data_IF_558462413358
#
_entry.id   IF_558462413358
#
_cell.length_a   1.000
_cell.length_b   1.000
_cell.length_c   1.000
_cell.angle_alpha   90.00
_cell.angle_beta   90.00
_cell.angle_gamma   90.00
#
_symmetry.space_group_name_H-M   'P 1'
#
loop_
_entity.id
_entity.type
_entity.pdbx_description
1 polymer ?
#
# COMPACT_ATOMS: atom_id res chain seq x y z
N UNK A 1 -11.85 26.43 31.02
CA UNK A 1 -12.29 25.71 30.15
C UNK A 1 -11.93 26.37 28.46
N UNK A 2 -10.87 26.18 27.97
CA UNK A 2 -10.64 26.63 26.51
C UNK A 2 -9.97 25.25 26.18
N UNK A 3 -10.62 24.87 25.29
CA UNK A 3 -9.54 23.81 24.53
C UNK A 3 -8.57 24.16 23.62
N UNK A 4 -7.39 24.30 23.34
CA UNK A 4 -6.58 24.85 22.55
C UNK A 4 -6.81 24.55 21.20
N UNK A 5 -7.10 25.89 20.58
CA UNK A 5 -7.36 25.65 19.05
C UNK A 5 -5.28 25.99 18.27
N UNK A 6 -5.61 24.51 18.09
CA UNK A 6 -4.39 24.15 17.11
C UNK A 6 -4.54 24.96 15.76
N UNK A 7 -3.32 26.10 15.53
CA UNK A 7 -3.34 27.05 14.53
C UNK A 7 -3.36 26.04 12.91
N UNK A 8 -4.27 26.41 12.46
CA UNK A 8 -4.02 25.53 10.85
C UNK A 8 -2.59 25.43 10.59
N UNK A 9 -1.64 25.86 10.64
CA UNK A 9 -0.07 25.87 10.13
C UNK A 9 0.79 24.70 11.08
N UNK A 10 0.15 24.87 12.15
CA UNK A 10 0.73 23.84 13.55
C UNK A 10 0.33 22.36 13.16
N UNK A 11 -1.05 22.66 12.71
CA UNK A 11 -1.78 21.08 12.55
C UNK A 11 -1.37 20.66 10.97
N UNK A 12 -1.23 21.42 10.15
CA UNK A 12 -0.16 20.87 8.92
C UNK A 12 1.59 20.66 9.43
N UNK A 13 1.85 21.15 9.83
CA UNK A 13 3.35 20.47 10.56
C UNK A 13 3.07 19.11 11.30
N UNK A 14 2.12 19.19 12.09
CA UNK A 14 2.18 17.92 12.74
C UNK A 14 1.85 16.75 11.99
N UNK A 15 0.85 16.87 11.09
CA UNK A 15 0.34 15.85 10.17
C UNK A 15 1.68 15.59 8.99
N UNK A 16 2.27 16.39 8.68
CA UNK A 16 3.59 16.05 8.05
C UNK A 16 4.71 15.51 8.60
N UNK A 17 4.76 15.61 9.93
CA UNK A 17 6.26 14.86 10.86
C UNK A 17 5.45 13.45 10.89
N UNK A 18 3.91 13.39 10.88
CA UNK A 18 4.15 12.00 11.23
C UNK A 18 3.60 11.02 10.22
N UNK A 19 3.05 11.75 9.08
CA UNK A 19 2.94 11.32 7.65
C UNK A 19 4.53 11.03 7.38
N UNK A 20 5.08 10.88 7.64
CA UNK A 20 6.60 11.44 6.88
C UNK A 20 7.71 10.30 7.70
N UNK A 21 7.41 9.59 9.38
CA UNK A 21 8.47 9.62 9.87
C UNK A 21 8.99 8.25 9.11
N UNK A 22 10.16 8.55 8.79
CA UNK A 22 11.75 7.63 7.94
C UNK A 22 11.51 6.18 8.35
N UNK A 23 11.53 6.12 9.37
CA UNK A 23 12.10 5.03 10.08
C UNK A 23 10.68 4.01 10.08
N UNK A 24 9.41 3.90 10.13
CA UNK A 24 8.41 3.47 9.76
C UNK A 24 8.27 3.25 8.26
N UNK A 25 8.78 4.28 7.26
CA UNK A 25 8.81 3.45 5.82
C UNK A 25 9.64 2.83 5.79
N UNK A 26 11.28 2.83 6.62
CA UNK A 26 12.04 1.33 6.17
C UNK A 26 11.69 0.21 6.81
N UNK A 27 11.29 0.52 7.69
CA UNK A 27 10.32 -1.19 8.05
C UNK A 27 9.73 -1.70 7.17
N UNK A 28 8.49 -0.67 6.87
CA UNK A 28 7.47 -1.58 5.83
C UNK A 28 7.76 -1.43 4.40
N UNK A 29 9.17 -0.71 3.55
CA UNK A 29 9.99 -1.12 2.82
C UNK A 29 10.66 -2.78 3.10
N UNK A 30 11.61 -2.98 4.33
CA UNK A 30 11.81 -3.99 4.57
C UNK A 30 11.02 -5.28 4.44
N UNK A 31 10.18 -5.11 4.64
CA UNK A 31 8.51 -6.35 4.46
C UNK A 31 8.02 -6.34 3.26
N UNK A 32 8.84 -5.27 2.10
CA UNK A 32 8.71 -5.97 1.06
C UNK A 32 9.66 -6.49 0.08
N UNK A 33 10.97 -6.57 0.94
CA UNK A 33 12.08 -7.69 0.28
C UNK A 33 11.62 -9.14 0.10
N UNK A 34 10.57 -9.61 0.95
CA UNK A 34 9.89 -10.79 1.16
C UNK A 34 9.41 -11.61 -0.69
N UNK A 35 8.89 -10.21 -1.34
CA UNK A 35 7.91 -10.75 -2.30
C UNK A 35 9.43 -10.38 -3.31
N UNK A 36 8.83 -11.23 -4.81
CA UNK A 36 9.39 -11.68 -5.80
C UNK A 36 8.83 -10.37 -6.57
N UNK A 37 9.30 -9.56 -7.62
CA UNK A 37 9.50 -8.96 -8.46
C UNK A 37 7.52 -8.75 -9.19
N UNK A 38 7.20 -10.07 -9.45
CA UNK A 38 6.08 -10.64 -9.96
C UNK A 38 4.65 -9.75 -8.99
N UNK A 39 5.49 -10.81 -7.56
CA UNK A 39 4.31 -10.21 -6.43
C UNK A 39 4.10 -8.98 -5.92
N UNK A 40 4.89 -8.23 -6.01
CA UNK A 40 5.00 -6.70 -5.94
C UNK A 40 4.13 -6.17 -6.83
N UNK A 41 4.01 -6.44 -8.41
CA UNK A 41 3.62 -5.65 -9.25
C UNK A 41 1.99 -6.44 -9.29
N UNK A 42 1.97 -7.18 -9.00
CA UNK A 42 0.58 -7.39 -8.55
C UNK A 42 -0.17 -7.00 -7.75
N UNK A 43 0.67 -7.11 -6.18
CA UNK A 43 0.17 -6.24 -5.30
C UNK A 43 0.15 -4.26 -5.46
N UNK A 44 0.91 -3.93 -6.50
CA UNK A 44 0.77 -2.54 -6.56
C UNK A 44 -0.97 -2.54 -7.39
N UNK A 45 -1.09 -3.54 -8.47
CA UNK A 45 -2.57 -3.37 -8.87
C UNK A 45 -3.34 -3.60 -8.19
N UNK A 46 -3.43 -4.65 -6.89
CA UNK A 46 -4.31 -4.79 -6.39
C UNK A 46 -4.74 -3.73 -5.64
N UNK A 47 -3.56 -2.77 -5.15
CA UNK A 47 -3.90 -1.11 -5.01
C UNK A 47 -4.15 -0.29 -5.54
N UNK A 48 -4.25 -0.26 -6.88
CA UNK A 48 -4.68 0.62 -7.55
C UNK A 48 -6.46 -0.25 -7.98
N UNK A 49 -6.99 -0.79 -7.63
CA UNK A 49 -8.74 -1.71 -7.16
C UNK A 49 -8.64 -2.77 -8.36
N UNK A 50 -7.72 -3.27 -8.74
CA UNK A 50 -7.80 -4.68 -10.16
C UNK A 50 -8.58 -5.66 -9.50
N UNK A 51 -9.15 -6.46 -10.59
CA UNK A 51 -9.87 -7.60 -9.85
C UNK A 51 -8.92 -8.39 -10.73
N UNK A 52 -8.68 -9.90 -10.47
CA UNK A 52 -7.92 -10.99 -10.79
C UNK A 52 -8.28 -10.88 -12.48
N UNK A 53 -8.88 -10.70 -13.25
CA UNK A 53 -9.61 -11.28 -14.52
C UNK A 53 -8.61 -9.52 -14.80
N UNK A 54 -8.94 -8.28 -14.43
CA UNK A 54 -8.47 -7.06 -14.98
C UNK A 54 -6.70 -7.27 -14.58
N UNK A 55 -6.05 -7.95 -13.53
CA UNK A 55 -4.54 -8.20 -13.31
C UNK A 55 -4.03 -8.97 -14.44
N UNK A 56 -4.80 -9.95 -14.59
CA UNK A 56 -4.40 -11.39 -15.62
C UNK A 56 -4.20 -10.74 -17.08
N UNK A 57 -5.26 -9.54 -17.74
CA UNK A 57 -5.42 -8.96 -18.52
C UNK A 57 -3.52 -8.33 -18.81
N UNK A 58 -3.61 -7.49 -17.81
CA UNK A 58 -2.51 -6.11 -17.54
C UNK A 58 -0.95 -7.00 -17.76
N UNK A 59 -1.18 -8.31 -17.05
CA UNK A 59 0.63 -9.27 -16.97
C UNK A 59 0.26 -9.84 -17.63
N UNK A 60 -0.81 -10.19 -18.80
CA UNK A 60 -0.69 -11.05 -19.79
C UNK A 60 -0.51 -12.83 -19.36
N UNK A 61 -1.56 -13.13 -18.23
CA UNK A 61 -0.71 -14.46 -17.78
C UNK A 61 -2.70 -14.72 -17.60
N UNK A 62 -2.82 -16.11 -17.20
CA UNK A 62 -4.00 -15.96 -16.83
C UNK A 62 -4.82 -16.12 -15.33
N UNK A 63 -6.42 -16.10 -15.62
CA UNK A 63 -6.53 -14.80 -13.98
C UNK A 63 -6.43 -16.17 -12.83
N UNK A 64 -6.05 -17.25 -12.61
CA UNK A 64 -5.56 -18.59 -11.89
C UNK A 64 -4.40 -18.57 -11.46
N UNK A 65 -3.60 -17.86 -12.61
CA UNK A 65 -2.41 -17.59 -11.87
C UNK A 65 -2.26 -16.22 -11.39
N UNK A 66 -2.75 -15.14 -11.66
CA UNK A 66 -2.87 -14.07 -10.98
C UNK A 66 -3.00 -14.05 -9.75
N UNK A 67 -4.58 -15.16 -9.31
CA UNK A 67 -4.99 -15.42 -7.94
C UNK A 67 -3.37 -16.38 -7.60
N UNK A 68 -2.80 -16.47 -7.97
CA UNK A 68 -1.89 -17.44 -7.48
C UNK A 68 -0.96 -16.41 -6.85
N UNK A 69 -0.37 -15.38 -7.95
CA UNK A 69 0.42 -14.23 -7.47
C UNK A 69 -0.02 -13.18 -5.79
N UNK A 70 -1.37 -13.32 -6.23
CA UNK A 70 -2.02 -12.47 -5.24
C UNK A 70 -2.11 -12.92 -3.61
N UNK A 71 -2.34 -14.39 -3.83
CA UNK A 71 -2.31 -15.52 -2.59
C UNK A 71 -0.88 -15.79 -2.27
N UNK A 72 0.38 -15.63 -2.70
CA UNK A 72 1.41 -15.97 -2.22
C UNK A 72 1.90 -14.43 -1.55
N UNK A 73 1.74 -13.26 -2.41
CA UNK A 73 1.89 -12.00 -1.85
C UNK A 73 1.06 -12.06 -0.62
N UNK A 74 -0.09 -12.26 -0.40
CA UNK A 74 -0.79 -12.03 1.17
C UNK A 74 0.01 -13.09 1.92
N UNK A 75 -0.12 -14.36 1.85
CA UNK A 75 0.83 -15.21 2.80
C UNK A 75 2.64 -14.70 2.88
N UNK A 76 3.43 -14.15 2.16
CA UNK A 76 3.98 -13.41 2.59
C UNK A 76 4.26 -12.44 3.26
N UNK A 77 2.92 -11.59 2.92
CA UNK A 77 3.02 -10.50 3.80
C UNK A 77 2.36 -10.93 5.03
N UNK A 78 1.77 -12.17 5.53
CA UNK A 78 0.73 -12.45 6.81
C UNK A 78 -0.63 -11.35 6.31
N UNK A 79 -0.77 -11.10 4.98
CA UNK A 79 -2.30 -10.35 5.41
C UNK A 79 -2.98 -11.52 4.99
N UNK A 80 -4.33 -11.22 5.87
CA UNK A 80 -5.64 -11.82 6.16
C UNK A 80 -6.59 -12.12 4.82
N UNK A 81 -6.51 -10.82 4.52
CA UNK A 81 -7.23 -10.31 3.52
C UNK A 81 -7.10 -9.43 2.38
N UNK A 82 -7.48 -9.14 1.44
CA UNK A 82 -7.29 -8.25 -0.09
C UNK A 82 -7.16 -7.23 0.50
N UNK A 83 -8.11 -6.39 1.48
CA UNK A 83 -8.04 -4.92 1.65
C UNK A 83 -6.86 -5.16 2.93
N UNK A 84 -6.23 -5.68 3.41
CA UNK A 84 -5.17 -5.59 4.07
C UNK A 84 -3.47 -5.22 2.99
N UNK A 85 -4.12 -6.30 2.43
CA UNK A 85 -3.07 -6.08 0.86
C UNK A 85 -2.70 -5.05 0.90
N UNK A 86 -3.99 -4.47 0.37
CA UNK A 86 -4.14 -2.86 -0.11
C UNK A 86 -3.45 -1.72 1.07
N UNK A 87 -3.81 -2.12 2.37
CA UNK A 87 -3.28 -1.31 3.30
C UNK A 87 -1.48 -1.09 3.18
N UNK A 88 -0.84 -2.30 3.80
CA UNK A 88 0.07 -2.77 2.95
C UNK A 88 0.79 -2.58 1.48
N UNK A 89 0.43 -2.28 1.06
CA UNK A 89 0.53 -1.18 -0.26
C UNK A 89 1.40 0.01 0.06
N UNK A 90 0.21 0.79 0.92
CA UNK A 90 0.04 2.15 1.08
C UNK A 90 1.34 2.20 2.03
N UNK A 91 0.99 1.48 3.13
CA UNK A 91 2.41 1.75 4.31
C UNK A 91 3.53 1.50 4.04
N UNK A 92 3.68 0.62 3.45
CA UNK A 92 5.52 0.13 2.17
C UNK A 92 5.79 1.75 1.40
N UNK A 93 4.58 2.46 1.51
CA UNK A 93 4.80 3.50 0.34
C UNK A 93 5.16 2.63 -1.45
N UNK A 94 5.30 1.43 -1.61
CA UNK A 94 4.42 0.64 -3.02
C UNK A 94 3.67 1.60 -4.00
N UNK A 95 2.51 2.19 -2.96
CA UNK A 95 1.72 2.67 -3.63
C UNK A 95 1.51 4.12 -3.21
N UNK A 96 1.54 5.34 -3.40
CA UNK A 96 1.11 6.79 -2.86
C UNK A 96 -0.08 7.35 -3.21
N UNK A 97 -1.12 7.72 -2.21
CA UNK A 97 -2.56 8.28 -2.15
C UNK A 97 -2.62 9.29 -3.59
N UNK A 98 -3.16 9.22 -4.67
CA UNK A 98 -3.15 10.63 -5.09
C UNK A 98 -3.91 11.55 -4.66
N UNK A 99 -3.31 12.17 -3.82
CA UNK A 99 -3.81 13.13 -2.68
C UNK A 99 -3.98 14.33 -4.44
N UNK A 100 -5.26 14.53 -4.38
CA UNK A 100 -5.46 15.76 -5.75
C UNK A 100 -5.22 17.46 -4.83
N UNK A 101 -4.36 18.09 -4.92
CA UNK A 101 -4.46 19.06 -4.56
C UNK A 101 -5.28 19.86 -5.12
N UNK A 102 -6.42 20.61 -3.81
CA UNK A 102 -7.16 21.76 -4.12
C UNK A 102 -7.19 22.99 -4.56
#
# INVERSE_FOLDING_TARGET
RGDALLSPTVTRRLIAEFAGRPEQRRVATAHLNVLTEREREVMALVAAGRNNDEIAAELYVSPATAKTHVSRAMSKLGARDRAQLVVLAYESGLVAPRLRPA
#
